data_IF_663366838314
#
_entry.id   IF_663366838314
#
_cell.length_a   1.000
_cell.length_b   1.000
_cell.length_c   1.000
_cell.angle_alpha   90.00
_cell.angle_beta   90.00
_cell.angle_gamma   90.00
#
_symmetry.space_group_name_H-M   'P 1'
#
loop_
_entity.id
_entity.type
_entity.pdbx_description
1 polymer ?
#
# COMPACT_ATOMS: atom_id res chain seq x y z
N UNK A 1 9.63 17.74 14.12
CA UNK A 1 9.04 17.09 12.75
C UNK A 1 8.13 16.38 13.35
N UNK A 2 7.12 15.35 12.57
CA UNK A 2 5.90 14.91 13.37
C UNK A 2 7.24 13.37 12.72
N UNK A 3 6.88 12.16 13.77
CA UNK A 3 7.61 11.17 13.14
C UNK A 3 6.59 10.26 11.93
N UNK A 4 7.19 10.09 11.00
CA UNK A 4 7.32 8.92 9.85
C UNK A 4 7.61 7.72 10.35
N UNK A 5 6.23 6.70 10.30
CA UNK A 5 5.97 5.19 9.30
C UNK A 5 6.07 4.74 8.38
N UNK A 6 5.95 3.83 8.09
CA UNK A 6 5.38 3.20 6.63
C UNK A 6 5.15 1.85 7.05
N UNK A 7 4.11 1.17 7.17
CA UNK A 7 3.65 -0.20 6.93
C UNK A 7 3.87 -0.60 5.63
N UNK A 8 4.47 -1.66 5.08
CA UNK A 8 4.29 -2.33 3.59
C UNK A 8 3.65 -3.51 4.59
N UNK A 9 2.72 -3.89 3.38
CA UNK A 9 1.51 -4.78 3.49
C UNK A 9 1.75 -5.71 2.45
N UNK A 10 2.45 -6.88 2.93
CA UNK A 10 2.56 -8.02 2.26
C UNK A 10 2.05 -9.63 1.95
N UNK A 11 0.74 -9.31 2.53
CA UNK A 11 0.03 -10.29 2.88
C UNK A 11 -0.82 -10.73 1.59
N UNK A 12 -0.31 -10.58 0.21
CA UNK A 12 -1.27 -11.28 -0.63
C UNK A 12 -1.07 -12.44 -1.33
N UNK A 13 -1.79 -13.55 -0.99
CA UNK A 13 -1.68 -14.75 -1.55
C UNK A 13 -1.75 -14.59 -3.44
N UNK A 14 0.10 -15.32 -3.87
CA UNK A 14 0.11 -14.39 -5.48
C UNK A 14 -0.64 -15.58 -6.54
N UNK A 15 -1.99 -15.85 -6.28
CA UNK A 15 -2.49 -17.07 -6.72
C UNK A 15 -2.93 -16.72 -8.22
N UNK A 16 -2.80 -15.55 -8.76
CA UNK A 16 -2.98 -14.69 -10.12
C UNK A 16 -1.93 -14.65 -11.06
N UNK A 17 -0.82 -15.18 -10.45
CA UNK A 17 0.92 -15.18 -11.15
C UNK A 17 1.13 -16.40 -11.42
N UNK A 18 0.16 -17.22 -11.38
CA UNK A 18 0.89 -18.89 -11.67
C UNK A 18 1.98 -19.47 -11.28
N UNK A 19 2.56 -19.02 -10.55
CA UNK A 19 3.77 -19.05 -9.92
C UNK A 19 3.59 -19.68 -8.14
N UNK A 20 4.69 -20.79 -7.74
CA UNK A 20 4.50 -21.03 -6.35
C UNK A 20 5.22 -19.59 -5.46
N UNK A 21 5.78 -18.81 -6.27
CA UNK A 21 6.50 -17.72 -5.31
C UNK A 21 5.87 -16.67 -5.00
N UNK A 22 5.26 -16.10 -4.02
CA UNK A 22 4.45 -14.92 -3.73
C UNK A 22 4.69 -13.77 -4.71
N UNK A 23 3.93 -13.04 -4.96
CA UNK A 23 3.90 -12.26 -6.02
C UNK A 23 5.02 -11.02 -5.84
N UNK A 24 4.97 -9.89 -4.24
CA UNK A 24 6.19 -9.17 -3.67
C UNK A 24 7.47 -9.73 -3.68
N UNK A 25 7.95 -11.40 -3.83
CA UNK A 25 8.89 -11.49 -3.91
C UNK A 25 9.44 -11.98 -5.08
N UNK A 26 8.49 -12.03 -6.26
CA UNK A 26 9.29 -12.45 -7.21
C UNK A 26 10.22 -11.23 -8.10
N UNK A 27 10.87 -11.39 -8.47
CA UNK A 27 11.86 -11.10 -9.62
C UNK A 27 11.65 -9.59 -10.46
N UNK A 28 11.86 -8.40 -9.91
CA UNK A 28 11.40 -7.51 -10.99
C UNK A 28 12.82 -6.20 -11.58
N UNK A 29 13.38 -6.90 -12.45
CA UNK A 29 14.79 -6.22 -13.30
C UNK A 29 15.45 -6.57 -12.00
N UNK A 30 16.05 -7.72 -11.72
CA UNK A 30 17.18 -8.17 -11.08
C UNK A 30 16.78 -7.65 -9.58
N UNK A 31 15.87 -7.38 -8.86
CA UNK A 31 15.33 -7.10 -7.35
C UNK A 31 13.92 -7.63 -7.26
N UNK A 32 13.75 -8.38 -5.89
CA UNK A 32 12.45 -8.37 -5.90
C UNK A 32 11.56 -7.46 -5.31
N UNK A 33 10.25 -7.70 -6.16
CA UNK A 33 9.33 -6.30 -5.86
C UNK A 33 9.29 -5.70 -4.60
N UNK A 34 9.41 -6.03 -3.32
CA UNK A 34 9.13 -5.97 -2.40
C UNK A 34 10.09 -4.95 -1.77
N UNK A 35 11.45 -5.22 -2.17
CA UNK A 35 12.58 -4.26 -1.98
C UNK A 35 12.69 -3.04 -3.03
N UNK A 36 11.81 -2.36 -3.91
CA UNK A 36 12.02 -1.45 -4.99
C UNK A 36 10.78 -0.68 -3.98
N UNK A 37 10.11 -1.44 -3.64
CA UNK A 37 9.18 -0.39 -2.47
C UNK A 37 9.67 -0.01 -1.45
N UNK A 38 10.44 -0.64 -0.45
CA UNK A 38 11.07 -0.45 0.46
C UNK A 38 12.36 0.90 0.05
N UNK A 39 13.01 -0.18 -1.19
CA UNK A 39 13.95 1.29 -1.66
C UNK A 39 13.52 2.46 -1.51
N UNK A 40 12.85 2.66 -2.40
CA UNK A 40 11.89 4.30 -2.67
C UNK A 40 11.43 4.79 -1.54
N UNK A 41 10.70 4.50 -0.52
CA UNK A 41 10.89 4.70 0.78
C UNK A 41 11.62 5.23 1.68
N UNK A 42 12.33 4.37 1.54
CA UNK A 42 14.00 4.92 2.06
C UNK A 42 14.54 6.02 1.70
N UNK A 43 14.50 6.13 0.35
CA UNK A 43 14.94 7.05 -1.22
C UNK A 43 14.60 8.62 -0.52
N UNK A 44 13.24 8.51 -0.35
CA UNK A 44 12.23 9.58 0.15
C UNK A 44 12.56 10.10 1.64
N UNK A 45 12.94 8.91 2.79
CA UNK A 45 13.66 9.68 4.52
C UNK A 45 14.06 8.53 4.91
N UNK A 46 15.21 8.64 4.98
CA UNK A 46 16.52 7.82 6.26
C UNK A 46 15.37 8.01 7.30
N UNK A 47 14.59 8.39 8.08
CA UNK A 47 14.31 8.40 9.65
C UNK A 47 12.86 7.90 9.18
N UNK A 48 12.19 7.19 7.89
CA UNK A 48 11.19 6.72 8.37
C UNK A 48 11.18 5.35 9.17
N UNK A 49 10.34 5.35 10.26
CA UNK A 49 9.96 3.67 10.62
C UNK A 49 9.46 2.34 9.75
N UNK A 50 10.31 1.94 9.76
CA UNK A 50 9.78 0.96 8.40
C UNK A 50 8.74 -0.30 9.87
N UNK A 51 7.83 -1.25 9.04
CA UNK A 51 6.90 -2.53 9.82
C UNK A 51 6.59 -2.78 8.26
N UNK A 52 6.68 -4.16 8.25
CA UNK A 52 6.72 -5.05 7.19
C UNK A 52 5.79 -5.78 7.46
N UNK A 53 4.75 -6.01 7.25
CA UNK A 53 3.56 -7.36 7.11
C UNK A 53 3.34 -8.55 6.50
N UNK A 54 4.08 -9.29 7.06
CA UNK A 54 4.19 -11.08 5.87
C UNK A 54 2.99 -11.91 6.66
N UNK A 55 2.77 -12.72 5.30
CA UNK A 55 2.25 -13.48 6.17
C UNK A 55 2.93 -15.15 6.44
N UNK A 56 2.66 -16.04 7.76
CA UNK A 56 3.23 -17.16 7.67
C UNK A 56 3.70 -17.27 6.93
N UNK A 57 3.93 -18.24 5.98
CA UNK A 57 4.42 -18.31 5.14
C UNK A 57 5.14 -17.49 4.17
N UNK A 58 5.39 -16.68 4.42
CA UNK A 58 6.50 -15.74 3.60
C UNK A 58 7.68 -15.58 4.45
N UNK A 59 7.55 -15.59 5.48
CA UNK A 59 9.03 -15.25 6.60
C UNK A 59 10.02 -15.91 6.44
N UNK A 60 9.77 -17.28 5.81
CA UNK A 60 11.38 -18.18 5.18
C UNK A 60 11.89 -17.83 3.94
N UNK A 61 10.40 -16.76 2.71
CA UNK A 61 11.19 -16.49 1.88
C UNK A 61 11.75 -14.95 2.12
N UNK A 62 11.19 -14.19 2.92
CA UNK A 62 11.62 -12.77 3.40
C UNK A 62 13.04 -12.70 4.10
N UNK A 63 13.04 -14.09 5.05
CA UNK A 63 14.52 -14.57 6.00
C UNK A 63 15.75 -14.71 4.50
N UNK A 64 15.63 -15.42 3.52
CA UNK A 64 16.28 -15.83 2.30
C UNK A 64 16.48 -14.92 1.30
N UNK A 65 15.58 -13.42 0.87
CA UNK A 65 15.56 -12.70 0.46
C UNK A 65 16.64 -11.47 0.80
N UNK A 66 16.37 -11.49 2.31
CA UNK A 66 17.21 -10.86 3.52
C UNK A 66 18.72 -11.20 3.63
N UNK A 67 19.13 -12.48 3.41
CA UNK A 67 20.48 -13.07 2.75
C UNK A 67 20.66 -12.56 1.55
N UNK A 68 19.92 -12.57 0.95
CA UNK A 68 20.62 -12.28 -0.81
C UNK A 68 20.82 -10.82 -1.01
N UNK A 69 19.94 -10.20 -0.30
CA UNK A 69 20.16 -8.89 -0.46
C UNK A 69 19.89 -7.91 0.68
N UNK A 70 21.00 -7.57 1.70
CA UNK A 70 21.24 -7.22 2.90
C UNK A 70 20.39 -5.77 2.52
N UNK A 71 19.57 -5.65 3.68
CA UNK A 71 19.37 -3.61 3.78
C UNK A 71 19.97 -3.45 5.17
N UNK A 72 19.90 -2.39 4.80
CA UNK A 72 20.90 -1.42 5.23
C UNK A 72 19.91 -0.53 6.05
N UNK A 73 18.68 -0.82 6.40
CA UNK A 73 17.61 -0.02 7.21
C UNK A 73 17.09 -1.16 8.64
N UNK A 74 16.91 -0.19 9.55
CA UNK A 74 16.25 -0.45 10.28
C UNK A 74 14.85 -0.80 10.41
N UNK A 75 14.13 -2.19 10.20
CA UNK A 75 13.09 -2.39 10.45
C UNK A 75 12.27 -3.16 11.13
N UNK A 76 11.11 -3.44 11.25
CA UNK A 76 10.49 -4.79 12.35
C UNK A 76 9.72 -5.08 11.34
N UNK A 77 9.17 -6.66 11.78
CA UNK A 77 8.32 -7.33 10.97
C UNK A 77 7.15 -7.86 12.08
N UNK A 78 6.28 -7.80 11.10
CA UNK A 78 4.55 -8.53 11.59
C UNK A 78 4.00 -9.43 11.32
N UNK A 79 3.34 -10.51 11.63
CA UNK A 79 2.60 -11.33 10.93
C UNK A 79 1.15 -10.94 10.74
N UNK A 80 0.80 -11.14 8.96
CA UNK A 80 -0.48 -11.03 8.83
C UNK A 80 -1.27 -11.45 9.46
N UNK A 81 -2.46 -10.97 9.36
CA UNK A 81 -3.85 -11.84 9.70
C UNK A 81 -4.75 -12.61 8.39
N UNK A 82 -5.86 -12.78 8.83
CA UNK A 82 -6.60 -13.50 7.99
C UNK A 82 -7.38 -12.78 6.63
N UNK A 83 -7.29 -11.33 6.94
CA UNK A 83 -7.53 -10.20 6.16
C UNK A 83 -6.58 -9.52 6.08
N UNK A 84 -6.58 -8.69 5.48
CA UNK A 84 -6.05 -7.04 4.96
C UNK A 84 -6.24 -6.21 6.51
N UNK A 85 -7.48 -6.12 6.54
CA UNK A 85 -7.61 -5.09 7.96
C UNK A 85 -7.03 -5.88 8.80
N UNK A 86 -7.54 -7.04 9.58
CA UNK A 86 -5.86 -7.85 10.18
C UNK A 86 -4.70 -7.20 10.46
N UNK A 87 -4.28 -7.60 8.51
CA UNK A 87 -2.83 -7.19 8.92
C UNK A 87 -1.81 -5.91 9.14
N UNK A 88 -3.35 -5.42 8.88
CA UNK A 88 -2.81 -3.59 9.09
C UNK A 88 -3.03 -3.43 10.09
N UNK A 89 -3.79 -4.12 10.74
CA UNK A 89 -4.15 -3.75 12.51
C UNK A 89 -3.27 -3.78 13.46
N UNK A 90 -2.19 -5.30 12.86
CA UNK A 90 -1.07 -5.91 13.58
C UNK A 90 -0.31 -4.76 13.35
N UNK A 91 0.12 -4.62 11.91
CA UNK A 91 1.42 -3.70 11.71
C UNK A 91 1.02 -2.14 12.60
N UNK A 92 -0.18 -1.89 12.90
CA UNK A 92 -0.61 -0.46 13.59
C UNK A 92 0.16 -0.50 14.82
N UNK A 93 -0.39 -1.62 15.22
CA UNK A 93 -0.22 -1.80 16.93
C UNK A 93 1.21 -1.90 17.23
N UNK A 94 2.36 -2.46 16.64
CA UNK A 94 3.65 -2.13 16.55
C UNK A 94 4.25 -0.35 16.28
N UNK A 95 3.26 0.38 16.33
CA UNK A 95 3.55 1.94 16.17
C UNK A 95 3.39 2.61 17.74
N UNK A 96 4.31 2.76 18.46
CA UNK A 96 4.45 3.14 19.70
C UNK A 96 4.43 4.38 19.96
N UNK A 97 4.58 5.46 18.83
CA UNK A 97 4.46 7.16 19.03
C UNK A 97 3.93 7.30 17.48
N UNK A 98 3.30 8.68 18.37
CA UNK A 98 2.47 9.48 17.61
C UNK A 98 3.32 10.29 16.12
N UNK A 99 1.95 10.60 15.42
CA UNK A 99 2.91 10.91 13.86
C UNK A 99 2.27 10.82 13.02
N UNK A 100 3.04 10.21 11.48
CA UNK A 100 2.03 10.00 9.87
C UNK A 100 2.60 8.31 10.20
N UNK A 101 1.88 7.81 9.91
CA UNK A 101 2.07 6.49 8.93
C UNK A 101 1.52 6.60 7.27
N UNK A 102 2.13 5.80 6.76
CA UNK A 102 1.88 5.26 5.65
C UNK A 102 1.93 4.32 5.36
N UNK A 103 0.47 3.95 5.02
CA UNK A 103 0.18 2.19 4.43
C UNK A 103 0.01 1.97 3.30
N UNK A 104 1.21 1.07 2.59
CA UNK A 104 1.09 0.96 1.31
C UNK A 104 1.45 -0.34 0.86
N UNK A 105 1.19 -0.54 -0.12
CA UNK A 105 0.77 -2.04 -0.83
C UNK A 105 2.25 -2.60 -1.20
N UNK A 106 2.96 -3.75 -0.64
CA UNK A 106 4.49 -4.21 -1.26
C UNK A 106 4.55 -4.45 -3.11
N UNK A 107 3.32 -4.37 -3.33
CA UNK A 107 3.83 -5.07 -5.10
C UNK A 107 3.15 -3.43 -5.55
N UNK A 108 3.43 -2.29 -4.91
CA UNK A 108 3.27 -1.16 -5.68
C UNK A 108 4.68 -0.08 -6.03
N UNK A 109 5.87 -0.94 -6.89
CA UNK A 109 7.33 -0.89 -6.63
C UNK A 109 7.71 0.51 -7.51
N UNK A 110 6.76 1.17 -8.03
CA UNK A 110 7.41 2.60 -8.59
C UNK A 110 6.82 3.52 -8.01
N UNK A 111 5.66 3.36 -6.90
CA UNK A 111 5.46 5.10 -6.50
C UNK A 111 6.98 5.62 -6.31
N UNK A 112 6.42 7.04 -6.83
CA UNK A 112 7.61 8.28 -6.92
C UNK A 112 8.02 8.92 -5.23
N UNK A 113 9.26 9.58 -5.19
CA UNK A 113 9.48 10.02 -3.53
C UNK A 113 8.77 11.47 -3.77
N UNK A 114 8.66 11.79 -4.76
CA UNK A 114 7.30 12.98 -5.20
C UNK A 114 5.99 12.68 -4.39
N UNK A 115 5.31 11.44 -4.73
CA UNK A 115 4.04 11.34 -4.30
C UNK A 115 3.45 10.96 -2.92
N UNK A 116 4.89 10.01 -2.46
CA UNK A 116 4.93 9.86 -1.02
C UNK A 116 5.51 11.36 -0.12
N UNK A 117 6.27 12.07 -0.87
CA UNK A 117 5.92 13.40 0.07
C UNK A 117 4.68 14.11 0.07
N UNK A 118 4.32 14.32 -1.16
CA UNK A 118 2.97 15.38 -1.14
C UNK A 118 1.67 14.40 -0.05
N UNK A 119 1.94 12.91 -0.10
CA UNK A 119 0.63 12.37 0.76
C UNK A 119 1.21 12.59 2.20
N UNK A 120 2.52 12.53 3.02
CA UNK A 120 2.99 12.83 4.35
C UNK A 120 2.68 14.68 4.22
N UNK A 121 2.91 15.30 3.35
CA UNK A 121 2.64 16.96 3.38
C UNK A 121 1.02 17.20 3.64
N UNK A 122 0.20 16.29 2.71
CA UNK A 122 -1.24 16.73 2.93
C UNK A 122 -2.35 16.03 3.85
N UNK A 123 -1.19 15.38 4.87
CA UNK A 123 -1.86 14.24 5.81
C UNK A 123 -1.28 15.60 6.91
N UNK A 124 -0.20 15.87 7.20
CA UNK A 124 0.13 16.94 8.01
C UNK A 124 -0.76 18.08 8.73
N UNK A 125 -1.02 18.20 7.45
CA UNK A 125 -2.21 19.64 7.31
C UNK A 125 -3.85 19.05 7.42
N UNK A 126 -3.98 18.06 7.23
CA UNK A 126 -5.61 17.39 7.04
C UNK A 126 -5.77 15.99 7.99
N UNK A 127 -4.67 15.02 8.63
CA UNK A 127 -5.31 14.18 9.40
C UNK A 127 -4.72 13.01 8.12
N UNK A 128 -5.05 13.09 6.95
CA UNK A 128 -4.81 12.09 6.27
C UNK A 128 -4.86 12.30 5.04
N UNK A 129 -4.33 11.68 3.96
CA UNK A 129 -3.93 11.73 2.30
C UNK A 129 -4.25 10.36 1.61
N UNK A 130 -5.14 10.22 0.57
CA UNK A 130 -5.10 8.99 -0.12
C UNK A 130 -5.07 9.68 -1.82
N UNK A 131 -4.06 9.24 -2.31
CA UNK A 131 -3.79 9.26 -3.64
C UNK A 131 -4.48 8.51 -4.85
N UNK A 132 -4.85 9.77 -5.68
CA UNK A 132 -5.89 8.61 -6.47
C UNK A 132 -5.67 9.61 -7.95
N UNK A 133 -6.68 8.44 -8.98
CA UNK A 133 -6.81 9.04 -10.32
C UNK A 133 -7.90 8.61 -10.84
N UNK A 134 -7.90 9.42 -11.56
CA UNK A 134 -9.48 9.79 -12.74
C UNK A 134 -9.50 8.70 -13.41
N UNK A 135 -10.68 8.02 -14.11
CA UNK A 135 -10.55 6.57 -14.53
C UNK A 135 -10.78 7.39 -16.12
N UNK A 136 -9.69 6.30 -17.09
CA UNK A 136 -9.54 6.80 -18.23
C UNK A 136 -10.77 6.38 -19.15
N UNK A 137 -11.40 5.51 -18.64
CA UNK A 137 -12.38 4.69 -19.61
C UNK A 137 -13.63 4.57 -18.98
N UNK A 138 -14.33 4.36 -19.80
CA UNK A 138 -15.89 4.70 -19.92
C UNK A 138 -16.68 3.88 -19.00
N UNK A 139 -17.32 4.17 -17.63
CA UNK A 139 -17.25 2.75 -16.43
C UNK A 139 -18.98 2.73 -16.78
N UNK A 140 -19.58 1.07 -16.29
CA UNK A 140 -20.33 0.96 -16.32
C UNK A 140 -20.94 0.57 -14.65
N UNK A 141 -22.32 0.71 -14.34
CA UNK A 141 -22.20 -0.29 -13.10
C UNK A 141 -23.55 -0.99 -13.65
N UNK A 142 -23.29 -2.26 -12.69
CA UNK A 142 -23.60 -3.75 -13.26
C UNK A 142 -24.73 -3.82 -11.93
N UNK A 143 -25.88 -4.24 -12.72
CA UNK A 143 -26.72 -4.69 -11.14
C UNK A 143 -27.85 -6.18 -11.90
N UNK A 144 -27.24 -7.30 -11.63
CA UNK A 144 -27.24 -8.55 -11.97
C UNK A 144 -27.00 -8.76 -13.60
N UNK A 145 -28.20 -9.18 -14.43
CA UNK A 145 -28.02 -8.94 -15.86
C UNK A 145 -27.95 -7.74 -16.34
N UNK A 146 -28.75 -6.26 -15.43
CA UNK A 146 -28.53 -4.75 -15.95
C UNK A 146 -27.42 -4.05 -16.23
N UNK A 147 -26.78 -3.01 -17.12
CA UNK A 147 -25.62 -2.50 -17.34
C UNK A 147 -26.35 -0.60 -17.77
N UNK A 148 -25.71 -0.12 -16.80
CA UNK A 148 -25.97 1.77 -16.90
C UNK A 148 -25.05 2.05 -17.13
N UNK A 149 -24.38 3.00 -17.70
CA UNK A 149 -23.08 3.80 -17.77
C UNK A 149 -23.45 4.84 -16.54
N UNK A 150 -22.01 4.91 -15.80
CA UNK A 150 -22.30 6.26 -14.92
C UNK A 150 -21.32 7.35 -15.72
N UNK A 151 -21.41 8.97 -14.73
CA UNK A 151 -20.53 10.04 -15.24
C UNK A 151 -19.18 9.34 -14.30
N UNK A 152 -18.08 9.31 -15.09
CA UNK A 152 -16.90 8.39 -14.89
C UNK A 152 -16.31 9.69 -13.94
N UNK A 153 -16.81 11.31 -13.76
CA UNK A 153 -16.11 12.12 -13.21
C UNK A 153 -16.11 12.40 -11.83
N UNK A 154 -16.80 11.19 -11.44
CA UNK A 154 -17.54 11.00 -10.15
C UNK A 154 -16.81 9.91 -9.46
N UNK A 155 -15.70 9.36 -10.37
CA UNK A 155 -15.18 8.13 -9.82
C UNK A 155 -13.88 8.09 -9.35
N UNK A 156 -13.02 7.51 -8.94
CA UNK A 156 -11.71 7.83 -9.05
C UNK A 156 -11.19 6.30 -8.14
N UNK A 157 -9.95 5.94 -9.01
CA UNK A 157 -8.99 4.73 -8.58
C UNK A 157 -7.85 4.93 -7.45
N UNK A 158 -8.30 4.43 -6.60
CA UNK A 158 -7.40 4.79 -5.31
C UNK A 158 -5.88 4.22 -5.42
N UNK A 159 -5.12 4.30 -5.15
CA UNK A 159 -3.59 3.96 -4.53
C UNK A 159 -3.48 4.24 -3.53
N UNK A 160 -1.90 3.69 -2.87
CA UNK A 160 -1.21 3.54 -2.00
C UNK A 160 0.02 4.07 -2.18
N UNK A 161 0.77 4.76 -1.22
CA UNK A 161 0.21 5.41 0.27
C UNK A 161 -1.07 5.69 0.21
N UNK A 162 -1.69 5.61 1.12
CA UNK A 162 -2.59 6.35 2.13
C UNK A 162 -2.00 6.95 3.56
N UNK A 163 -1.47 7.53 3.57
CA UNK A 163 -0.87 8.32 4.79
C UNK A 163 -2.19 9.03 5.77
N UNK A 164 -1.93 8.11 7.35
CA UNK A 164 -3.20 8.79 8.10
C UNK A 164 -2.37 9.19 9.34
N UNK A 165 -2.72 10.17 10.37
CA UNK A 165 -2.55 10.13 11.43
C UNK A 165 -2.50 8.99 12.35
N UNK A 166 -1.37 8.70 13.04
CA UNK A 166 -1.19 7.55 13.81
C UNK A 166 -2.31 6.93 14.43
N UNK A 167 -2.66 8.12 15.88
CA UNK A 167 -3.72 8.49 16.89
C UNK A 167 -5.18 8.20 15.92
N UNK A 168 -5.43 8.52 14.67
CA UNK A 168 -6.47 8.21 14.00
C UNK A 168 -6.89 6.89 13.65
N UNK A 169 -5.61 6.87 12.77
CA UNK A 169 -6.27 5.27 11.95
C UNK A 169 -6.24 4.01 13.08
N UNK A 170 -5.53 4.42 14.62
CA UNK A 170 -5.49 3.67 15.17
C UNK A 170 -6.96 3.10 16.02
N UNK A 171 -7.07 4.47 16.27
CA UNK A 171 -8.82 4.52 16.98
C UNK A 171 -9.71 3.57 15.90
N UNK A 172 -9.55 4.02 14.51
CA UNK A 172 -10.37 3.80 13.38
C UNK A 172 -10.10 2.18 13.14
N UNK A 173 -9.16 1.36 13.30
CA UNK A 173 -9.14 -0.10 13.72
C UNK A 173 -9.38 -1.01 14.63
N UNK A 174 -9.98 -0.32 15.89
CA UNK A 174 -11.06 -0.49 16.74
C UNK A 174 -12.40 -1.05 16.46
N UNK A 175 -12.82 -0.48 15.36
CA UNK A 175 -13.97 -1.04 15.24
C UNK A 175 -13.96 -2.69 14.40
N UNK A 176 -14.87 -3.28 14.55
CA UNK A 176 -15.32 -4.32 13.81
C UNK A 176 -14.89 -4.48 12.26
N UNK A 177 -14.41 -5.32 11.77
CA UNK A 177 -14.42 -5.80 10.47
C UNK A 177 -15.42 -6.00 9.75
N UNK A 178 -15.44 -5.10 8.58
CA UNK A 178 -16.78 -5.02 7.33
C UNK A 178 -16.66 -5.48 6.40
N UNK A 179 -17.14 -6.45 5.40
CA UNK A 179 -16.90 -6.46 4.30
C UNK A 179 -16.39 -5.57 3.48
N UNK A 180 -17.18 -4.21 3.69
CA UNK A 180 -17.26 -2.68 2.79
C UNK A 180 -15.63 -2.24 2.82
N UNK A 181 -15.02 -2.64 4.04
CA UNK A 181 -13.37 -2.52 4.17
C UNK A 181 -12.53 -2.77 2.77
N UNK A 182 -12.42 -1.75 1.74
CA UNK A 182 -11.84 -2.22 0.55
C UNK A 182 -10.27 -1.70 0.66
N UNK A 183 -10.18 -0.71 1.69
CA UNK A 183 -8.56 -0.06 1.97
C UNK A 183 -8.74 0.81 3.31
N UNK A 184 -7.23 1.67 3.82
CA UNK A 184 -7.73 1.48 4.71
C UNK A 184 -8.26 3.29 5.19
N UNK A 185 -8.38 4.00 3.80
CA UNK A 185 -9.09 5.04 3.75
C UNK A 185 -11.06 4.52 4.37
N UNK A 186 -11.26 3.62 3.43
CA UNK A 186 -12.45 3.04 3.67
C UNK A 186 -13.06 2.69 5.61
N UNK A 187 -11.78 2.44 5.66
CA UNK A 187 -11.72 2.23 7.52
C UNK A 187 -12.09 3.72 8.13
N UNK A 188 -11.01 4.51 8.13
CA UNK A 188 -11.19 5.97 8.54
C UNK A 188 -12.56 6.52 8.23
N UNK A 189 -13.16 6.50 7.04
CA UNK A 189 -14.25 7.17 6.73
C UNK A 189 -15.45 6.69 7.35
N UNK A 190 -15.45 5.24 7.78
CA UNK A 190 -16.83 4.45 8.65
C UNK A 190 -16.53 4.74 10.05
N UNK A 191 -15.51 5.17 10.14
CA UNK A 191 -15.17 6.00 11.87
C UNK A 191 -15.56 7.44 11.94
N UNK A 192 -16.19 7.78 10.90
CA UNK A 192 -16.81 9.68 10.70
C UNK A 192 -15.93 10.18 10.09
N UNK A 193 -14.44 10.32 9.73
CA UNK A 193 -13.68 11.01 9.42
C UNK A 193 -13.38 11.29 7.39
N UNK A 194 -13.51 12.58 7.02
CA UNK A 194 -13.75 13.00 5.82
C UNK A 194 -12.30 12.31 5.10
N UNK A 195 -12.39 11.81 3.94
CA UNK A 195 -11.11 11.37 3.46
C UNK A 195 -10.61 12.90 2.16
N UNK A 196 -8.69 13.02 2.62
CA UNK A 196 -8.43 13.90 1.73
C UNK A 196 -7.88 13.14 0.67
N UNK A 197 -8.38 13.52 -1.05
CA UNK A 197 -8.03 12.80 -2.09
C UNK A 197 -6.47 14.07 -2.58
N UNK A 198 -5.82 13.27 -3.04
CA UNK A 198 -4.72 14.10 -4.01
C UNK A 198 -4.53 13.34 -5.46
N UNK A 199 -3.86 14.08 -6.06
CA UNK A 199 -3.17 13.19 -7.49
C UNK A 199 -2.94 12.43 -7.06
N UNK A 200 -2.76 11.13 -8.22
CA UNK A 200 -2.09 9.29 -8.00
C UNK A 200 -1.02 9.58 -9.18
N UNK A 201 -0.05 9.05 -8.99
CA UNK A 201 0.90 8.63 -10.45
C UNK A 201 0.41 7.49 -11.38
N UNK A 202 0.41 7.96 -12.89
CA UNK A 202 -0.01 6.47 -13.53
C UNK A 202 0.89 5.05 -13.71
N UNK A 203 2.17 5.51 -13.30
CA UNK A 203 3.16 4.69 -13.00
C UNK A 203 3.17 3.97 -11.52
N UNK A 204 2.67 4.24 -10.75
CA UNK A 204 2.39 3.86 -9.43
C UNK A 204 1.15 2.75 -9.59
N UNK A 205 1.63 1.70 -10.45
CA UNK A 205 0.76 0.32 -10.67
C UNK A 205 0.92 -0.50 -9.12
N UNK A 206 -0.35 -1.39 -9.65
CA UNK A 206 0.08 -2.37 -8.73
C UNK A 206 -0.39 -3.72 -9.41
N UNK A 207 1.39 -4.27 -9.13
CA UNK A 207 1.31 -5.68 -9.82
C UNK A 207 0.21 -6.83 -9.27
N UNK A 208 -0.32 -7.22 -10.02
CA UNK A 208 -1.15 -8.26 -9.50
C UNK A 208 -1.25 -9.01 -10.59
N UNK A 209 -1.11 -9.17 -11.85
CA UNK A 209 -1.06 -9.83 -13.34
C UNK A 209 0.52 -9.89 -13.94
N UNK A 210 1.04 -10.87 -14.38
CA UNK A 210 2.24 -10.85 -15.46
C UNK A 210 2.31 -9.74 -16.47
N UNK A 211 1.19 -9.63 -16.89
CA UNK A 211 1.32 -8.15 -17.99
C UNK A 211 1.29 -6.84 -17.16
N UNK A 212 1.41 -6.69 -15.90
CA UNK A 212 1.72 -5.72 -14.92
C UNK A 212 3.24 -5.47 -14.44
N UNK A 213 3.83 -7.04 -14.50
CA UNK A 213 5.25 -7.20 -14.01
C UNK A 213 6.00 -6.63 -15.39
N UNK A 214 5.38 -7.32 -16.77
CA UNK A 214 6.16 -6.53 -17.76
C UNK A 214 6.00 -5.27 -18.18
N UNK A 215 4.96 -4.26 -17.61
CA UNK A 215 4.76 -3.33 -17.61
C UNK A 215 5.68 -2.52 -16.77
N UNK A 216 6.01 -2.68 -15.44
CA UNK A 216 6.57 -2.16 -14.43
C UNK A 216 8.48 -2.19 -14.38
N UNK A 217 9.13 -3.77 -15.50
CA UNK A 217 10.32 -3.42 -15.83
C UNK A 217 10.17 -2.75 -17.46
N UNK A 218 9.20 -2.30 -18.05
CA UNK A 218 9.48 -1.61 -18.78
C UNK A 218 9.67 0.38 -18.62
N UNK A 219 9.10 0.76 -17.35
CA UNK A 219 8.91 1.58 -16.46
C UNK A 219 10.02 2.07 -15.87
N UNK A 220 11.13 1.04 -15.54
CA UNK A 220 12.32 1.17 -14.55
C UNK A 220 13.71 1.24 -15.56
N UNK A 221 13.21 1.12 -17.08
CA UNK A 221 14.35 1.19 -17.99
C UNK A 221 14.24 2.55 -18.49
N UNK A 222 13.16 3.57 -18.27
CA UNK A 222 13.08 5.20 -18.96
C UNK A 222 13.58 6.03 -17.94
#
# INVERSE_FOLDING_TARGET
MLNKHVIITAGGKGKRMGSGIPKQFMELDGLPVILHTIKTFFDYSKNISFILVLPDDGMDEWSRITEQYPLDIEYQVCHGGETRFDSVKNGLEMINEDGLVAIHDAVRPLVSTSLIKECFDLASRKGNAVPALPLADSVREISGEESRPVDRDKFRIVQTPQVFEVSLIKKAYQQAYRDSFTDDASVLESFGSKIYLLDGEKRNIKITTPDDMMTAVAFLKE
#
